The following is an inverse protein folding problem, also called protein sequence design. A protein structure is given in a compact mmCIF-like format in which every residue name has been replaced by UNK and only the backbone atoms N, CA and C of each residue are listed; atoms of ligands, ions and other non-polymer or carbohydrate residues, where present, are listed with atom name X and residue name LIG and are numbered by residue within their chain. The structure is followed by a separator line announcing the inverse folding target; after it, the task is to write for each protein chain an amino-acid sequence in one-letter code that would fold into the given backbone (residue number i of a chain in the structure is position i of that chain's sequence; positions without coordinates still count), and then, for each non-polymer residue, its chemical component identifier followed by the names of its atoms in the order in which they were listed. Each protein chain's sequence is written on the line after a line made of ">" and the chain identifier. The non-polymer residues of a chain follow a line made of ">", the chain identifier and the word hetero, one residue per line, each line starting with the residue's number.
data_IF_771842354445
#
_entry.id   IF_771842354445
#
_cell.length_a   1.000
_cell.length_b   1.000
_cell.length_c   1.000
_cell.angle_alpha   90.00
_cell.angle_beta   90.00
_cell.angle_gamma   90.00
#
_symmetry.space_group_name_H-M   'P 1'
#
loop_
_entity.id
_entity.type
_entity.pdbx_description
1 polymer ?
#
# COMPACT_ATOMS: atom_id res chain seq x y z
N UNK A 1 -18.63 -47.65 -3.77
CA UNK A 1 -19.83 -46.60 -4.35
C UNK A 1 -19.05 -45.43 -3.19
N UNK A 2 -17.86 -44.16 -3.78
CA UNK A 2 -17.70 -43.13 -2.93
C UNK A 2 -17.97 -41.71 -3.74
N UNK A 3 -18.77 -41.34 -2.76
CA UNK A 3 -19.09 -39.81 -3.37
C UNK A 3 -18.02 -39.19 -3.07
N UNK A 4 -17.70 -38.54 -4.19
CA UNK A 4 -16.88 -37.41 -4.35
C UNK A 4 -17.69 -36.16 -3.61
N UNK A 5 -16.84 -36.02 -2.46
CA UNK A 5 -17.23 -34.27 -1.90
C UNK A 5 -16.30 -33.65 -2.41
N UNK A 6 -16.06 -33.04 -3.64
CA UNK A 6 -15.55 -31.84 -3.77
C UNK A 6 -16.06 -30.81 -4.60
N UNK A 7 -17.13 -30.07 -4.10
CA UNK A 7 -17.85 -29.15 -4.29
C UNK A 7 -17.99 -27.95 -3.48
N UNK A 8 -16.85 -27.23 -3.14
CA UNK A 8 -17.04 -26.08 -2.24
C UNK A 8 -17.31 -24.92 -2.40
N UNK A 9 -18.56 -24.78 -2.49
CA UNK A 9 -18.92 -23.34 -2.42
C UNK A 9 -18.57 -22.03 -3.24
N UNK A 10 -18.68 -21.90 -4.08
CA UNK A 10 -18.86 -20.64 -4.76
C UNK A 10 -20.15 -20.46 -4.47
N UNK A 11 -20.37 -19.38 -3.30
CA UNK A 11 -21.27 -18.38 -3.06
C UNK A 11 -22.04 -18.11 -4.03
N UNK A 12 -23.84 -18.03 -3.54
CA UNK A 12 -24.65 -18.01 -4.19
C UNK A 12 -25.24 -16.55 -5.16
N UNK A 13 -24.16 -15.69 -5.88
CA UNK A 13 -24.34 -14.42 -6.61
C UNK A 13 -24.99 -15.10 -7.73
N UNK A 14 -25.35 -13.85 -7.92
CA UNK A 14 -26.19 -14.09 -9.50
C UNK A 14 -25.31 -13.96 -10.43
N UNK A 15 -25.12 -14.91 -11.33
CA UNK A 15 -24.06 -15.31 -12.44
C UNK A 15 -24.00 -13.82 -13.50
N UNK A 16 -25.57 -13.47 -13.44
CA UNK A 16 -25.57 -12.60 -15.08
C UNK A 16 -25.06 -11.13 -14.03
N UNK A 17 -25.07 -10.63 -12.96
CA UNK A 17 -24.63 -9.49 -12.14
C UNK A 17 -23.14 -9.80 -12.27
N UNK A 18 -22.19 -10.61 -12.02
CA UNK A 18 -20.98 -11.19 -12.25
C UNK A 18 -20.62 -10.47 -13.54
N UNK A 19 -21.24 -11.66 -14.49
CA UNK A 19 -20.90 -11.01 -16.07
C UNK A 19 -20.97 -9.30 -16.15
N UNK A 20 -21.75 -8.93 -15.76
CA UNK A 20 -21.94 -7.43 -15.68
C UNK A 20 -20.77 -6.73 -15.40
N UNK A 21 -20.76 -7.32 -13.64
CA UNK A 21 -19.10 -6.52 -13.09
C UNK A 21 -18.28 -7.07 -14.54
N UNK A 22 -17.99 -8.27 -14.73
CA UNK A 22 -16.78 -8.12 -15.62
C UNK A 22 -16.62 -7.38 -17.05
N UNK A 23 -18.02 -6.73 -17.30
CA UNK A 23 -18.12 -5.75 -18.01
C UNK A 23 -17.32 -4.14 -18.08
N UNK A 24 -17.75 -3.96 -16.62
CA UNK A 24 -17.36 -2.65 -16.03
C UNK A 24 -16.01 -2.32 -15.58
N UNK A 25 -15.13 -3.75 -15.19
CA UNK A 25 -13.88 -4.69 -14.91
C UNK A 25 -12.91 -3.94 -16.28
N UNK A 26 -13.57 -4.57 -17.08
CA UNK A 26 -12.83 -4.74 -18.23
C UNK A 26 -12.79 -2.95 -18.92
N UNK A 27 -13.68 -2.29 -18.68
CA UNK A 27 -13.72 -0.53 -19.36
C UNK A 27 -12.94 0.02 -18.65
N UNK A 28 -12.70 -0.52 -17.30
CA UNK A 28 -11.99 0.23 -15.95
C UNK A 28 -10.38 -0.43 -16.27
N UNK A 29 -10.24 -1.24 -17.04
CA UNK A 29 -8.93 -1.67 -17.01
C UNK A 29 -7.80 -1.29 -18.77
N UNK A 30 -8.56 0.20 -18.77
CA UNK A 30 -8.27 0.55 -20.28
C UNK A 30 -7.91 2.31 -20.02
N UNK A 31 -7.60 2.49 -20.90
CA UNK A 31 -6.97 4.14 -21.30
C UNK A 31 -7.66 4.67 -22.05
N UNK A 32 -9.31 5.08 -21.85
CA UNK A 32 -10.02 5.30 -22.34
C UNK A 32 -11.69 4.92 -23.32
N UNK A 33 -12.05 5.40 -24.09
CA UNK A 33 -13.46 4.77 -24.64
C UNK A 33 -13.37 3.27 -25.48
N UNK A 34 -14.20 2.42 -25.24
CA UNK A 34 -14.34 1.07 -26.10
C UNK A 34 -15.41 1.19 -27.14
N UNK A 35 -15.40 0.23 -27.97
CA UNK A 35 -16.19 -0.25 -28.82
C UNK A 35 -17.51 -1.32 -28.33
N UNK A 36 -18.42 -1.39 -28.12
CA UNK A 36 -19.03 -2.61 -27.84
C UNK A 36 -18.30 -3.95 -28.52
N UNK A 37 -18.09 -4.04 -30.07
CA UNK A 37 -17.99 -5.19 -30.56
C UNK A 37 -16.43 -5.36 -29.96
N UNK A 38 -15.29 -4.54 -29.63
CA UNK A 38 -13.94 -4.72 -28.95
C UNK A 38 -14.31 -5.15 -27.40
N UNK A 39 -15.52 -4.67 -26.69
CA UNK A 39 -15.72 -5.25 -24.80
C UNK A 39 -16.38 -6.62 -25.35
N UNK A 40 -17.53 -6.57 -26.28
CA UNK A 40 -17.90 -8.01 -26.63
C UNK A 40 -16.29 -9.08 -26.26
N UNK A 41 -15.41 -8.73 -27.12
CA UNK A 41 -14.48 -9.62 -27.78
C UNK A 41 -13.53 -9.97 -26.32
N UNK A 42 -13.48 -8.73 -25.76
CA UNK A 42 -12.16 -8.79 -24.60
C UNK A 42 -13.09 -9.74 -23.34
N UNK A 43 -14.23 -9.71 -23.04
CA UNK A 43 -15.08 -10.49 -21.62
C UNK A 43 -15.53 -11.46 -22.61
N UNK A 44 -15.18 -12.05 -23.51
CA UNK A 44 -15.93 -13.12 -24.59
C UNK A 44 -17.39 -13.43 -24.06
N UNK A 45 -18.32 -12.57 -24.24
CA UNK A 45 -19.33 -12.41 -24.56
C UNK A 45 -20.20 -11.95 -25.46
N UNK A 46 -21.43 -12.37 -26.32
CA UNK A 46 -21.82 -12.15 -27.14
C UNK A 46 -22.32 -10.66 -27.07
N UNK A 47 -22.34 -10.06 -28.39
CA UNK A 47 -22.33 -8.65 -27.89
C UNK A 47 -23.65 -7.72 -27.61
N UNK A 48 -24.78 -8.29 -27.77
CA UNK A 48 -26.08 -8.72 -27.57
C UNK A 48 -26.70 -8.40 -25.91
N UNK A 49 -25.85 -9.60 -25.46
CA UNK A 49 -25.54 -9.95 -23.77
C UNK A 49 -24.89 -8.24 -23.10
N UNK A 50 -23.66 -7.85 -23.78
CA UNK A 50 -23.20 -7.21 -23.24
C UNK A 50 -23.72 -5.53 -23.58
N UNK A 51 -24.68 -5.06 -24.72
CA UNK A 51 -25.25 -4.24 -25.12
C UNK A 51 -26.46 -4.08 -24.37
N UNK A 52 -26.89 -5.29 -23.09
CA UNK A 52 -27.99 -5.15 -22.53
C UNK A 52 -27.42 -4.76 -20.88
N UNK A 53 -26.15 -5.50 -20.64
CA UNK A 53 -25.13 -4.52 -19.56
C UNK A 53 -24.97 -3.41 -19.50
N UNK A 54 -24.51 -2.64 -20.98
CA UNK A 54 -24.09 -1.03 -20.80
C UNK A 54 -25.33 0.14 -21.03
N UNK A 55 -26.67 -0.76 -20.94
CA UNK A 55 -27.99 0.01 -21.46
C UNK A 55 -28.36 -0.15 -20.04
N UNK A 56 -28.09 -0.55 -18.67
CA UNK A 56 -28.38 -0.87 -17.33
C UNK A 56 -27.24 0.37 -16.95
N UNK A 57 -26.03 0.10 -17.53
CA UNK A 57 -25.13 0.72 -16.49
C UNK A 57 -25.10 2.24 -17.70
N UNK A 58 -25.38 2.35 -18.70
CA UNK A 58 -26.47 3.97 -19.24
C UNK A 58 -27.18 4.42 -17.84
N UNK A 59 -28.37 3.94 -17.88
CA UNK A 59 -29.44 3.99 -16.98
C UNK A 59 -29.18 4.70 -15.63
N UNK A 60 -28.13 4.07 -15.00
CA UNK A 60 -27.23 3.84 -14.01
C UNK A 60 -26.45 5.54 -13.86
N UNK A 61 -25.88 6.07 -15.05
CA UNK A 61 -25.02 6.88 -14.85
C UNK A 61 -23.59 6.43 -14.58
N UNK A 62 -23.08 5.30 -14.67
CA UNK A 62 -21.96 4.30 -14.28
C UNK A 62 -21.13 4.09 -15.65
N UNK A 63 -21.82 4.60 -17.05
CA UNK A 63 -21.07 3.90 -18.17
C UNK A 63 -21.90 5.50 -19.11
N UNK A 64 -21.32 6.14 -19.45
CA UNK A 64 -21.02 7.29 -20.59
C UNK A 64 -20.94 6.88 -22.28
N UNK A 65 -21.79 7.11 -23.21
CA UNK A 65 -21.90 6.84 -24.63
C UNK A 65 -21.57 8.13 -25.35
N UNK A 66 -20.09 7.99 -26.04
CA UNK A 66 -19.80 9.29 -26.56
C UNK A 66 -20.71 9.40 -28.22
N UNK A 67 -21.18 10.73 -27.91
CA UNK A 67 -22.34 11.10 -29.32
C UNK A 67 -21.73 10.73 -30.59
N UNK A 68 -20.90 11.31 -30.87
CA UNK A 68 -20.10 10.92 -32.08
C UNK A 68 -19.36 9.46 -33.18
N UNK A 69 -18.78 9.14 -31.85
CA UNK A 69 -17.97 7.91 -31.49
C UNK A 69 -18.81 6.56 -31.41
N UNK A 70 -20.14 6.45 -30.78
CA UNK A 70 -20.76 5.04 -30.30
C UNK A 70 -20.21 4.77 -29.23
N UNK A 71 -18.81 4.82 -28.96
CA UNK A 71 -18.00 4.38 -27.56
C UNK A 71 -18.37 4.50 -26.43
N UNK A 72 -17.87 3.34 -25.88
CA UNK A 72 -18.77 3.27 -24.20
C UNK A 72 -17.39 4.01 -23.69
N UNK A 73 -18.05 4.59 -22.17
CA UNK A 73 -16.32 4.62 -21.22
C UNK A 73 -17.31 5.22 -19.76
N UNK A 74 -16.55 5.37 -18.75
CA UNK A 74 -16.64 5.01 -17.36
C UNK A 74 -17.41 6.86 -17.54
N UNK A 75 -18.74 6.59 -17.04
CA UNK A 75 -19.42 7.83 -16.73
C UNK A 75 -19.32 8.31 -15.16
N UNK A 76 -20.09 9.39 -14.69
CA UNK A 76 -20.11 9.79 -13.92
C UNK A 76 -20.44 9.42 -12.58
N UNK A 77 -21.19 8.39 -12.34
CA UNK A 77 -21.47 7.58 -11.50
C UNK A 77 -20.74 6.75 -10.93
N UNK A 78 -19.42 6.39 -12.12
CA UNK A 78 -18.41 5.83 -11.24
C UNK A 78 -17.42 6.45 -10.77
N UNK A 79 -17.01 7.72 -11.33
CA UNK A 79 -16.50 8.66 -10.63
C UNK A 79 -16.93 8.77 -8.74
N UNK A 80 -18.25 9.38 -8.94
CA UNK A 80 -19.07 8.82 -7.34
C UNK A 80 -18.99 8.28 -6.62
N UNK A 81 -18.83 6.69 -7.12
CA UNK A 81 -18.31 5.64 -6.43
C UNK A 81 -17.49 5.38 -6.25
N UNK A 82 -16.03 5.74 -6.86
CA UNK A 82 -14.65 5.85 -6.41
C UNK A 82 -14.03 6.63 -5.35
N UNK A 83 -14.66 7.80 -5.71
CA UNK A 83 -14.62 8.68 -4.39
C UNK A 83 -14.97 8.85 -2.98
N UNK A 84 -16.40 7.60 -3.28
CA UNK A 84 -17.13 7.60 -2.19
C UNK A 84 -16.04 6.51 -1.50
N UNK A 85 -15.54 5.58 -2.19
CA UNK A 85 -14.74 4.15 -1.46
C UNK A 85 -13.90 5.18 -0.93
N UNK A 86 -13.00 5.63 -1.69
CA UNK A 86 -11.51 6.19 -1.54
C UNK A 86 -11.65 7.51 -0.39
N UNK A 87 -12.98 7.74 0.33
CA UNK A 87 -13.22 8.64 1.35
C UNK A 87 -13.75 8.06 2.33
N UNK A 88 -13.69 6.95 2.58
CA UNK A 88 -14.19 5.65 3.43
C UNK A 88 -12.57 4.73 4.27
N UNK A 89 -12.01 4.76 3.23
CA UNK A 89 -10.11 3.67 3.39
C UNK A 89 -9.57 4.57 4.69
N UNK A 90 -9.54 3.44 5.15
CA UNK A 90 -9.00 3.66 6.37
C UNK A 90 -7.24 3.18 6.97
N UNK A 91 -6.32 3.83 5.99
CA UNK A 91 -5.39 3.37 6.49
C UNK A 91 -4.93 3.17 7.88
N UNK A 92 -5.39 3.46 9.10
CA UNK A 92 -5.38 3.23 10.33
C UNK A 92 -5.76 1.81 11.15
N UNK A 93 -7.14 2.26 11.01
CA UNK A 93 -8.03 1.42 11.75
C UNK A 93 -8.09 0.18 10.83
N UNK A 94 -8.30 0.07 10.14
CA UNK A 94 -8.72 -0.95 9.12
C UNK A 94 -7.15 -1.74 9.16
N UNK A 95 -6.03 -1.68 9.29
CA UNK A 95 -4.99 -2.41 9.17
C UNK A 95 -4.49 -3.04 10.56
N UNK A 96 -4.88 -1.49 11.77
CA UNK A 96 -4.54 -1.86 13.20
C UNK A 96 -5.35 -3.05 13.68
N UNK A 97 -6.77 -3.50 13.07
CA UNK A 97 -7.13 -5.16 13.59
C UNK A 97 -6.43 -6.16 13.34
N UNK A 98 -5.37 -6.66 12.51
CA UNK A 98 -4.78 -7.33 11.88
C UNK A 98 -3.32 -6.97 12.66
N UNK A 99 -2.68 -6.19 13.02
CA UNK A 99 -0.92 -6.06 13.28
C UNK A 99 -0.79 -6.91 14.36
N UNK A 100 -1.85 -7.71 15.44
CA UNK A 100 -1.30 -9.07 16.30
C UNK A 100 -1.20 -9.92 15.61
N UNK A 101 -1.91 -10.42 14.36
CA UNK A 101 -1.43 -11.58 13.86
C UNK A 101 -0.23 -11.40 13.43
N UNK A 102 0.31 -10.44 12.43
CA UNK A 102 1.48 -9.75 11.85
C UNK A 102 2.74 -10.37 12.61
N UNK A 103 1.85 -9.40 14.34
CA UNK A 103 3.40 -9.54 15.30
C UNK A 103 3.37 -11.12 15.76
N UNK A 104 1.81 -12.02 16.07
CA UNK A 104 2.20 -13.48 15.88
C UNK A 104 3.08 -14.60 14.76
N UNK A 105 2.84 -13.96 13.39
CA UNK A 105 3.51 -14.36 12.19
C UNK A 105 4.84 -14.36 12.21
N UNK A 106 5.22 -13.16 13.09
CA UNK A 106 6.35 -12.65 12.71
C UNK A 106 7.61 -12.81 13.67
N UNK A 107 7.09 -13.10 15.18
CA UNK A 107 7.56 -13.19 16.73
C UNK A 107 8.45 -11.58 16.72
N UNK A 108 7.85 -10.50 16.04
CA UNK A 108 9.04 -9.20 16.07
C UNK A 108 7.39 -7.99 16.72
N UNK A 109 8.21 -7.29 17.17
CA UNK A 109 7.31 -5.62 17.60
C UNK A 109 6.68 -4.75 16.51
N UNK A 110 5.44 -4.80 16.06
CA UNK A 110 5.17 -4.40 15.06
C UNK A 110 4.41 -2.47 15.24
N UNK A 111 5.17 -1.86 14.48
CA UNK A 111 4.82 -0.28 14.58
C UNK A 111 3.41 -0.18 13.28
N UNK A 112 2.93 0.90 13.42
CA UNK A 112 2.19 1.94 12.54
C UNK A 112 2.38 2.94 12.75
N UNK A 113 2.60 3.86 12.12
CA UNK A 113 3.19 5.22 11.71
C UNK A 113 2.26 5.75 10.83
N UNK A 114 2.20 6.73 10.66
CA UNK A 114 1.42 8.28 10.09
C UNK A 114 2.61 9.37 9.58
N UNK A 115 2.45 10.19 8.46
CA UNK A 115 3.25 10.90 8.81
C UNK A 115 2.22 12.49 9.27
N UNK A 116 3.06 12.49 10.58
CA UNK A 116 2.26 14.13 11.28
C UNK A 116 3.00 15.33 11.39
N UNK A 117 2.32 16.51 11.76
CA UNK A 117 3.17 17.76 11.73
C UNK A 117 4.91 17.77 12.29
N UNK A 118 5.07 16.86 12.69
CA UNK A 118 6.54 16.30 13.43
C UNK A 118 7.37 15.55 12.19
N UNK A 119 6.87 14.63 11.68
CA UNK A 119 6.92 13.73 10.93
C UNK A 119 6.46 12.43 11.07
N UNK A 120 7.04 11.34 10.77
CA UNK A 120 6.40 10.06 11.14
C UNK A 120 6.53 10.00 12.29
N UNK A 121 4.89 9.29 12.23
CA UNK A 121 4.56 9.44 13.86
C UNK A 121 3.97 7.82 14.42
N UNK A 122 4.42 7.29 15.37
CA UNK A 122 3.95 6.08 15.61
C UNK A 122 2.51 6.32 16.47
N UNK A 123 1.78 5.70 15.92
CA UNK A 123 0.01 5.60 16.03
C UNK A 123 -0.66 4.35 16.65
N UNK A 124 0.04 3.26 16.48
CA UNK A 124 -0.13 1.98 16.77
C UNK A 124 1.12 1.01 17.29
N UNK A 125 1.10 -0.05 18.41
CA UNK A 125 1.77 -0.36 18.51
C UNK A 125 1.77 -1.94 19.57
N UNK A 126 1.73 -3.01 18.54
CA UNK A 126 1.99 -4.22 18.94
C UNK A 126 2.98 -5.26 19.30
N UNK A 127 3.53 -5.06 20.63
CA UNK A 127 4.45 -5.44 21.44
C UNK A 127 4.82 -7.16 21.02
N UNK A 128 6.31 -7.19 20.65
CA UNK A 128 6.67 -8.96 20.53
C UNK A 128 6.25 -9.26 21.94
N UNK A 129 6.51 -10.95 21.93
CA UNK A 129 6.14 -11.62 23.41
C UNK A 129 7.65 -11.28 24.48
N UNK A 130 9.03 -11.18 23.56
CA UNK A 130 9.83 -10.57 24.16
C UNK A 130 10.29 -9.24 23.89
N UNK A 131 9.32 -8.29 24.64
CA UNK A 131 9.68 -6.66 24.03
C UNK A 131 11.16 -6.74 24.45
N UNK A 132 11.97 -5.44 23.52
CA UNK A 132 12.39 -4.66 23.03
C UNK A 132 12.36 -3.46 24.40
N UNK A 133 13.11 -2.85 25.40
CA UNK A 133 13.00 -1.99 26.15
C UNK A 133 13.36 -1.14 25.38
N UNK A 134 12.48 0.19 25.34
CA UNK A 134 12.72 1.07 23.67
C UNK A 134 12.30 2.35 24.87
N UNK A 135 13.12 3.61 24.76
CA UNK A 135 11.87 5.20 25.06
C UNK A 135 11.19 4.86 24.09
N UNK A 136 10.95 4.26 22.96
CA UNK A 136 9.85 4.58 21.59
C UNK A 136 8.17 4.12 22.25
N UNK A 137 7.72 5.24 22.17
CA UNK A 137 5.72 4.57 22.36
C UNK A 137 4.98 5.44 21.52
N UNK A 138 3.60 4.97 21.44
CA UNK A 138 2.64 5.96 20.96
C UNK A 138 3.23 7.07 20.95
N UNK A 139 2.76 7.90 19.68
CA UNK A 139 2.91 9.74 20.00
C UNK A 139 4.77 9.64 19.46
N UNK A 140 5.77 8.68 19.34
CA UNK A 140 7.26 8.51 19.12
C UNK A 140 7.00 9.32 17.74
N UNK A 141 7.90 10.24 17.41
CA UNK A 141 8.38 10.86 16.13
C UNK A 141 9.50 10.46 15.94
N UNK A 142 9.39 9.30 14.74
CA UNK A 142 10.47 9.17 14.23
C UNK A 142 11.81 9.64 12.85
N UNK A 143 13.10 9.49 13.05
CA UNK A 143 13.53 10.10 12.73
C UNK A 143 13.65 9.83 10.58
N UNK A 144 13.72 10.84 9.81
CA UNK A 144 13.36 10.68 8.58
C UNK A 144 14.49 9.78 8.11
N UNK A 145 15.75 9.70 8.27
CA UNK A 145 16.87 9.49 7.62
C UNK A 145 17.30 8.32 8.02
N UNK A 146 17.56 8.11 9.43
CA UNK A 146 18.20 7.02 10.22
C UNK A 146 16.85 5.70 10.48
N UNK A 147 15.97 5.89 10.44
CA UNK A 147 14.73 5.41 10.85
C UNK A 147 14.26 4.72 9.38
N UNK A 148 14.13 2.86 9.31
CA UNK A 148 13.12 2.23 8.38
C UNK A 148 12.17 2.98 7.90
N UNK A 149 11.09 3.47 8.73
CA UNK A 149 9.58 4.11 8.92
C UNK A 149 9.73 5.50 7.97
N UNK A 150 11.00 6.23 8.29
CA UNK A 150 11.46 7.43 7.92
C UNK A 150 11.54 7.37 6.39
N UNK A 151 12.69 6.21 6.10
CA UNK A 151 13.31 6.19 4.61
C UNK A 151 11.85 5.65 3.69
N UNK A 152 10.70 4.88 4.67
CA UNK A 152 9.78 4.65 3.50
C UNK A 152 8.81 5.30 3.08
N UNK A 153 8.45 6.75 3.82
CA UNK A 153 8.36 8.07 3.97
C UNK A 153 8.98 8.46 2.99
N UNK A 154 10.02 9.12 3.24
CA UNK A 154 10.80 9.74 1.87
C UNK A 154 10.60 8.94 0.58
N UNK A 155 10.61 7.76 0.38
CA UNK A 155 10.55 7.16 -0.82
C UNK A 155 9.27 7.55 -1.54
N UNK A 156 7.96 7.08 -0.80
CA UNK A 156 6.49 6.92 -1.14
C UNK A 156 5.75 7.98 -0.64
N UNK A 157 6.12 9.11 -0.09
CA UNK A 157 5.42 10.12 0.56
C UNK A 157 6.19 11.58 -0.50
N UNK A 158 4.79 12.57 -0.62
CA UNK A 158 5.24 13.59 -1.17
C UNK A 158 6.48 14.34 -0.42
N UNK A 159 7.45 15.40 -1.24
CA UNK A 159 8.88 15.79 -0.78
C UNK A 159 8.21 16.78 -0.14
N UNK A 160 7.31 18.24 -0.63
CA UNK A 160 7.27 19.20 -0.01
C UNK A 160 7.10 19.35 1.40
N UNK A 161 6.18 18.60 2.28
CA UNK A 161 6.19 18.36 3.72
C UNK A 161 7.39 18.03 4.51
N UNK A 162 7.89 17.30 3.54
CA UNK A 162 9.64 17.26 4.42
C UNK A 162 10.32 17.84 3.93
N UNK A 163 10.94 18.50 3.54
CA UNK A 163 12.11 19.42 3.18
C UNK A 163 12.48 20.36 4.34
N UNK A 164 12.13 20.77 4.96
CA UNK A 164 12.99 21.19 6.24
C UNK A 164 13.64 20.21 7.40
N UNK A 165 12.16 18.97 7.28
CA UNK A 165 13.11 17.74 8.14
C UNK A 165 13.92 17.47 7.48
N UNK A 166 14.53 16.68 5.97
CA UNK A 166 15.26 16.85 5.28
C UNK A 166 16.73 17.91 5.77
N UNK A 167 16.67 18.97 5.35
CA UNK A 167 17.60 20.18 5.24
C UNK A 167 18.36 19.53 7.18
N UNK A 168 17.39 19.50 8.10
CA UNK A 168 17.92 19.49 9.20
C UNK A 168 18.88 18.09 9.30
N UNK A 169 18.10 17.00 9.54
CA UNK A 169 18.55 15.74 9.67
C UNK A 169 20.12 15.75 8.37
N UNK A 170 19.72 16.39 7.15
CA UNK A 170 21.45 16.41 6.19
C UNK A 170 22.79 17.10 7.07
N UNK A 171 22.19 17.99 7.55
CA UNK A 171 22.94 19.05 8.04
C UNK A 171 23.50 18.23 9.32
N UNK A 172 22.88 17.74 10.44
CA UNK A 172 23.37 16.95 11.34
C UNK A 172 24.29 15.80 11.03
N UNK A 173 23.87 14.99 9.67
CA UNK A 173 24.47 13.69 9.14
C UNK A 173 25.80 14.34 8.50
N UNK A 174 26.19 15.71 8.13
CA UNK A 174 27.19 16.54 7.85
C UNK A 174 28.21 16.22 9.25
N UNK A 175 27.49 17.02 10.05
CA UNK A 175 28.23 17.32 11.41
C UNK A 175 29.26 15.67 12.06
N UNK A 176 28.13 14.93 11.74
CA UNK A 176 28.22 13.69 12.59
C UNK A 176 27.84 12.07 11.62
N UNK A 177 28.72 12.51 10.68
CA UNK A 177 28.66 10.98 9.33
C UNK A 177 28.21 9.88 10.07
N UNK A 178 28.87 9.94 11.47
CA UNK A 178 28.18 7.88 11.81
C UNK A 178 26.77 7.92 12.16
N UNK A 179 26.27 9.14 12.18
CA UNK A 179 24.58 8.79 12.25
C UNK A 179 23.89 8.17 11.55
N UNK A 180 24.55 8.98 9.68
CA UNK A 180 23.47 8.24 8.47
C UNK A 180 25.29 7.46 7.84
N UNK A 181 25.67 6.23 7.97
CA UNK A 181 27.01 5.44 7.46
C UNK A 181 26.54 5.35 6.55
N UNK A 182 25.22 4.45 5.87
CA UNK A 182 24.95 3.99 4.68
C UNK A 182 24.75 4.97 2.71
N UNK A 183 24.29 6.06 3.71
CA UNK A 183 23.97 6.91 2.57
C UNK A 183 24.66 8.10 2.28
N UNK A 184 24.91 8.56 1.26
CA UNK A 184 25.64 9.77 1.22
C UNK A 184 24.85 11.14 1.72
N UNK A 185 25.46 11.63 2.58
CA UNK A 185 24.08 13.24 3.37
C UNK A 185 24.58 14.42 2.31
N UNK A 186 24.32 13.56 1.22
CA UNK A 186 23.67 14.55 0.01
C UNK A 186 22.18 14.52 -0.52
N UNK A 187 21.56 15.21 -1.05
CA UNK A 187 20.45 15.56 -1.83
C UNK A 187 20.41 13.59 -2.99
N UNK A 188 21.20 13.71 -3.45
CA UNK A 188 21.94 13.01 -4.62
C UNK A 188 21.70 11.76 -3.67
N UNK A 189 22.11 11.69 -2.56
CA UNK A 189 22.30 10.48 -2.05
C UNK A 189 20.47 9.76 -1.22
N UNK A 190 20.12 10.84 -0.84
CA UNK A 190 18.82 10.82 -0.41
C UNK A 190 17.90 10.05 -1.89
N UNK A 191 18.07 10.53 -2.71
CA UNK A 191 17.39 10.47 -4.21
C UNK A 191 17.65 8.57 -4.54
N UNK A 192 19.12 8.20 -3.93
CA UNK A 192 19.28 7.29 -4.83
C UNK A 192 18.70 6.06 -4.00
N UNK A 193 18.74 6.71 -2.18
CA UNK A 193 18.04 6.09 -1.43
C UNK A 193 16.62 5.81 -1.51
N UNK A 194 16.14 6.33 -1.84
CA UNK A 194 14.76 6.71 -2.21
C UNK A 194 14.20 5.58 -3.60
N UNK A 195 14.92 5.66 -4.25
CA UNK A 195 14.56 5.29 -5.46
C UNK A 195 15.31 3.40 -5.42
N UNK A 196 16.28 2.79 -4.62
CA UNK A 196 16.60 1.57 -3.97
C UNK A 196 15.21 1.37 -3.43
N UNK A 197 14.53 2.18 -2.09
CA UNK A 197 13.70 1.83 -1.35
C UNK A 197 12.26 1.40 -2.03
N UNK A 198 11.98 2.40 -3.36
CA UNK A 198 10.94 2.04 -4.26
C UNK A 198 11.01 0.49 -4.97
N UNK A 199 12.03 0.63 -5.20
CA UNK A 199 12.63 -0.91 -6.44
C UNK A 199 12.09 -1.98 -5.77
N UNK A 200 12.48 -2.10 -4.04
CA UNK A 200 12.38 -3.34 -3.03
C UNK A 200 10.89 -2.62 -2.74
N UNK A 201 10.46 -1.68 -2.53
CA UNK A 201 9.03 -1.78 -1.98
C UNK A 201 9.08 -1.83 -0.20
N UNK A 202 10.46 -1.49 0.36
CA UNK A 202 10.75 -1.83 1.82
C UNK A 202 12.04 -1.01 2.04
N UNK A 203 11.97 -0.66 3.51
CA UNK A 203 13.41 -0.10 3.97
C UNK A 203 14.04 -0.70 5.11
N UNK A 204 15.15 -1.11 5.21
CA UNK A 204 15.93 -2.01 6.22
C UNK A 204 16.70 -1.11 6.81
N UNK A 205 16.93 -1.00 8.51
CA UNK A 205 17.84 -0.03 8.99
C UNK A 205 18.53 -1.20 10.17
N UNK A 206 19.97 -1.37 10.46
CA UNK A 206 20.79 -1.40 10.92
C UNK A 206 21.46 -1.42 12.54
N UNK A 207 20.56 -0.82 13.48
CA UNK A 207 20.65 0.02 14.95
C UNK A 207 21.10 1.56 14.65
N UNK A 208 20.79 2.06 12.83
CA UNK A 208 21.51 3.49 13.06
C UNK A 208 20.87 4.41 14.04
N UNK A 209 19.10 4.36 14.56
CA UNK A 209 18.55 5.00 15.19
C UNK A 209 18.61 3.93 16.55
N UNK A 210 18.83 2.91 16.71
CA UNK A 210 18.92 2.55 18.50
C UNK A 210 19.69 1.33 18.60
N UNK A 211 20.72 1.23 19.22
CA UNK A 211 21.84 0.28 18.80
C UNK A 211 21.26 -1.21 19.17
N UNK A 212 21.50 -1.98 18.33
CA UNK A 212 21.36 -3.54 18.94
C UNK A 212 20.02 -3.63 18.37
N UNK A 213 19.35 -2.46 17.69
CA UNK A 213 17.75 -2.94 17.27
C UNK A 213 18.03 -3.08 15.68
N UNK A 214 17.31 -3.45 14.79
CA UNK A 214 16.93 -4.13 13.64
C UNK A 214 15.57 -3.50 13.18
N UNK A 215 15.39 -3.14 12.05
CA UNK A 215 13.67 -2.85 11.25
C UNK A 215 14.03 -2.79 10.29
N UNK A 216 12.83 -3.06 9.76
CA UNK A 216 12.20 -3.39 8.35
C UNK A 216 10.62 -2.33 7.97
N UNK A 217 10.87 -1.70 7.41
CA UNK A 217 9.14 -0.90 7.08
C UNK A 217 8.99 -1.00 5.99
N UNK A 218 7.71 -1.36 5.46
CA UNK A 218 7.31 -1.03 4.03
C UNK A 218 5.66 -0.40 3.97
N UNK A 219 5.21 0.36 2.86
CA UNK A 219 4.43 1.43 2.94
C UNK A 219 2.54 0.86 2.79
N UNK A 220 2.37 1.43 3.69
CA UNK A 220 0.23 1.00 3.08
C UNK A 220 -0.28 2.23 2.07
N UNK A 221 -0.16 1.79 0.56
CA UNK A 221 -0.11 2.79 -0.45
C UNK A 221 -1.72 3.06 -0.51
N UNK A 222 -2.12 4.34 -1.37
CA UNK A 222 -2.99 4.77 -1.82
C UNK A 222 -3.03 4.49 -2.81
N UNK A 223 -4.16 4.88 -4.06
CA UNK A 223 -4.36 4.60 -5.10
C UNK A 223 -3.10 5.36 -6.65
N UNK A 224 -2.66 6.08 -5.73
CA UNK A 224 -1.63 7.11 -6.56
C UNK A 224 -0.25 6.53 -6.09
N UNK A 225 -0.09 5.53 -5.28
CA UNK A 225 1.18 4.87 -4.80
C UNK A 225 1.96 5.42 -4.16
N UNK A 226 1.07 6.52 -3.24
CA UNK A 226 1.60 7.55 -2.03
C UNK A 226 1.06 6.47 -0.75
N UNK A 227 2.37 6.82 0.40
CA UNK A 227 2.49 6.13 1.35
C UNK A 227 1.55 6.91 2.31
N UNK A 228 0.54 6.07 2.75
CA UNK A 228 -0.58 7.32 3.78
C UNK A 228 -0.10 6.58 5.04
N UNK A 229 0.08 5.43 5.36
CA UNK A 229 0.83 4.64 6.47
C UNK A 229 2.10 3.74 6.25
N UNK A 230 2.81 3.70 7.25
CA UNK A 230 4.13 2.70 7.51
C UNK A 230 3.94 1.55 8.25
N UNK A 231 3.96 0.24 8.30
CA UNK A 231 4.30 -0.77 8.89
C UNK A 231 5.42 -0.83 8.80
N UNK A 232 6.02 -1.15 10.23
CA UNK A 232 7.24 -1.62 10.68
C UNK A 232 7.42 -2.63 11.59
N UNK A 233 8.29 -3.54 11.52
CA UNK A 233 8.95 -4.22 12.06
C UNK A 233 10.33 -4.20 12.60
N UNK A 234 9.76 -4.34 14.21
CA UNK A 234 11.17 -4.36 14.71
C UNK A 234 11.91 -5.27 15.93
N UNK A 235 12.73 -5.56 16.05
CA UNK A 235 13.31 -6.90 16.41
C UNK A 235 15.21 -6.88 16.82
N UNK A 236 15.92 -7.81 17.24
CA UNK A 236 17.18 -7.69 17.51
C UNK A 236 18.01 -8.70 17.12
N UNK A 237 17.49 -9.76 16.17
CA UNK A 237 17.30 -10.52 15.18
C UNK A 237 17.86 -9.68 13.58
N UNK A 238 19.14 -9.88 13.28
CA UNK A 238 19.59 -9.42 12.07
C UNK A 238 19.05 -10.37 10.58
N UNK A 239 19.18 -11.61 11.02
CA UNK A 239 18.43 -12.47 10.37
C UNK A 239 16.85 -12.22 9.50
N UNK A 240 16.15 -11.36 10.51
CA UNK A 240 14.80 -10.85 10.22
C UNK A 240 14.77 -10.07 9.38
N UNK A 241 15.59 -9.44 8.92
CA UNK A 241 15.89 -8.51 7.97
C UNK A 241 16.75 -8.42 6.81
N UNK A 242 17.58 -9.52 6.61
CA UNK A 242 17.80 -9.81 5.60
C UNK A 242 16.99 -9.87 4.33
N UNK A 243 17.96 -9.66 2.96
CA UNK A 243 16.86 -10.34 1.81
C UNK A 243 16.45 -11.66 1.71
N UNK A 244 15.21 -11.80 1.52
CA UNK A 244 14.40 -13.32 1.65
C UNK A 244 13.81 -13.68 2.72
N UNK A 245 14.47 -12.86 3.91
CA UNK A 245 13.67 -13.37 5.15
C UNK A 245 11.72 -13.29 5.00
N UNK A 246 11.52 -14.69 6.02
CA UNK A 246 10.37 -14.75 5.83
C UNK A 246 9.51 -13.63 6.72
N UNK A 247 10.23 -12.56 7.84
CA UNK A 247 9.42 -11.46 7.95
C UNK A 247 9.35 -10.46 7.29
N UNK A 248 10.48 -10.11 5.95
CA UNK A 248 9.90 -9.19 5.07
C UNK A 248 8.91 -10.08 4.48
N UNK A 249 8.94 -10.92 3.72
CA UNK A 249 7.35 -11.94 3.17
C UNK A 249 6.34 -11.44 3.82
N UNK A 250 6.35 -11.92 4.89
CA UNK A 250 5.00 -11.41 5.68
C UNK A 250 4.35 -9.67 5.76
N UNK A 251 5.34 -9.25 5.97
CA UNK A 251 5.51 -7.81 5.88
C UNK A 251 4.92 -6.96 4.98
N UNK A 252 5.11 -7.97 3.69
CA UNK A 252 4.81 -6.78 2.26
C UNK A 252 3.60 -7.42 1.84
N UNK A 253 3.32 -9.03 2.51
CA UNK A 253 2.08 -9.40 2.07
C UNK A 253 0.86 -8.63 2.88
N UNK A 254 1.40 -8.05 4.08
CA UNK A 254 0.32 -7.55 4.94
C UNK A 254 0.11 -5.93 4.22
N UNK A 255 1.25 -5.39 4.25
CA UNK A 255 1.28 -4.27 3.57
C UNK A 255 0.06 -4.21 1.67
N UNK A 256 0.55 -4.91 1.57
CA UNK A 256 -0.31 -5.24 0.07
C UNK A 256 -1.50 -5.64 0.66
N UNK A 257 -2.21 -6.42 1.15
CA UNK A 257 -3.48 -6.74 1.42
C UNK A 257 -4.40 -5.01 1.78
N UNK A 258 -3.92 -4.23 2.60
CA UNK A 258 -4.46 -2.83 3.45
C UNK A 258 -3.86 -2.07 2.57
N UNK A 259 -3.14 -1.91 1.65
CA UNK A 259 -3.21 -0.86 0.27
C UNK A 259 -4.11 -0.93 -0.54
N UNK A 260 -4.44 0.10 -1.56
CA UNK A 260 -5.06 0.42 -3.09
C UNK A 260 -4.22 0.23 -3.83
N UNK A 261 -4.92 -1.26 -4.46
CA UNK A 261 -4.28 -1.88 -5.50
C UNK A 261 -3.38 -3.27 -5.82
N UNK A 262 -3.85 -4.22 -6.89
CA UNK A 262 -3.82 -5.46 -6.70
C UNK A 262 -4.61 -6.41 -5.41
#
# INVERSE_FOLDING_TARGET
>A
MTRNDTDMATGGGLQSLDAALRVLKAMAARDGAISLTDLARETAMPPSKVHRYLASFLNAGIVAQGGRSGKYDLGRGAIDLGLAALSRHDFVNGPSAHLSDLREETGLTVLLSVWGASGATVVRWERAASPVITSMGLGTTLPLLTSSTGRVFLAFAPRPPMEKLIASELARARKSPEILSDVAPTRAGLDALAKTVRAQGFATVHGDYIPGLVAVAAPLLDWQGEAQAVVTLIGTRREAIREGAEEIAHLLAFCRAHSFGD
#
